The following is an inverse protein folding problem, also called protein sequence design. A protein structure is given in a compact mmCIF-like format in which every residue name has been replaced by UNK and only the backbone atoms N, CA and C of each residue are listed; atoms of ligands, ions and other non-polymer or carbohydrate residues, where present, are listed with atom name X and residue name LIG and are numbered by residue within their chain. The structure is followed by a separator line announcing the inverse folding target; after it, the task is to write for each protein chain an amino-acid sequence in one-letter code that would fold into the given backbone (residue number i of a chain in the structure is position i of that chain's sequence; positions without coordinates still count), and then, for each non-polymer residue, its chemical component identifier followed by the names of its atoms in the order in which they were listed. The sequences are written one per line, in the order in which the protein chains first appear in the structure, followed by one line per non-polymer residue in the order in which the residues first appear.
data_IF_242943040381
#
_entry.id   IF_242943040381
#
_cell.length_a   1.000
_cell.length_b   1.000
_cell.length_c   1.000
_cell.angle_alpha   90.00
_cell.angle_beta   90.00
_cell.angle_gamma   90.00
#
_symmetry.space_group_name_H-M   'P 1'
#
loop_
_entity.id
_entity.type
_entity.pdbx_description
1 polymer ?
#
# COMPACT_ATOMS: atom_id res chain seq x y z
N UNK A 1 86.75 30.10 8.57
CA UNK A 1 85.85 29.63 8.11
C UNK A 1 84.73 29.95 7.42
N UNK A 2 85.14 30.02 6.05
CA UNK A 2 84.18 31.61 5.37
C UNK A 2 82.92 30.52 5.07
N UNK A 3 81.74 31.11 4.73
CA UNK A 3 80.45 30.57 4.46
C UNK A 3 80.48 29.93 3.17
N UNK A 4 79.91 29.01 2.47
CA UNK A 4 79.30 28.52 1.03
C UNK A 4 78.47 29.61 0.79
N UNK A 5 78.41 30.85 0.34
CA UNK A 5 77.21 31.35 -0.19
C UNK A 5 76.26 30.73 -1.25
N UNK A 6 75.37 30.30 -0.82
CA UNK A 6 74.19 29.56 -1.96
C UNK A 6 73.57 30.35 -2.92
N UNK A 7 74.12 30.18 -4.02
CA UNK A 7 73.96 31.01 -5.26
C UNK A 7 72.26 30.79 -5.34
N UNK A 8 71.42 32.06 -5.04
CA UNK A 8 69.97 31.47 -5.35
C UNK A 8 69.79 31.60 -7.09
N UNK A 9 69.30 30.57 -7.84
CA UNK A 9 69.28 30.02 -8.97
C UNK A 9 67.85 30.42 -9.10
N UNK A 10 67.44 31.72 -9.76
CA UNK A 10 66.25 32.66 -9.96
C UNK A 10 65.50 31.92 -11.53
N UNK A 11 64.14 31.90 -11.22
CA UNK A 11 63.20 30.94 -12.27
C UNK A 11 63.34 31.45 -14.08
N UNK A 12 63.35 30.74 -14.44
CA UNK A 12 63.67 31.30 -15.86
C UNK A 12 62.34 31.36 -16.47
N UNK A 13 62.29 32.40 -17.56
CA UNK A 13 61.04 32.68 -17.92
C UNK A 13 60.46 31.25 -18.73
N UNK A 14 61.16 30.48 -19.21
CA UNK A 14 60.90 28.95 -20.06
C UNK A 14 60.47 28.33 -19.17
N UNK A 15 60.74 28.29 -18.15
CA UNK A 15 60.01 27.37 -16.73
C UNK A 15 59.10 27.80 -16.13
N UNK A 16 58.65 29.27 -16.18
CA UNK A 16 57.61 29.70 -15.84
C UNK A 16 56.47 29.43 -16.83
N UNK A 17 56.68 29.47 -18.41
CA UNK A 17 55.92 29.07 -19.17
C UNK A 17 55.51 27.50 -19.10
N UNK A 18 56.30 26.69 -19.30
CA UNK A 18 56.13 24.81 -19.16
C UNK A 18 55.40 25.06 -17.43
N UNK A 19 55.70 25.87 -16.64
CA UNK A 19 54.63 25.72 -15.45
C UNK A 19 53.27 25.56 -15.45
N UNK A 20 52.85 27.02 -16.02
CA UNK A 20 51.56 27.24 -16.42
C UNK A 20 50.68 26.35 -17.61
N UNK A 21 51.35 26.18 -18.68
CA UNK A 21 50.88 24.77 -19.46
C UNK A 21 50.57 23.47 -19.24
N UNK A 22 51.48 22.85 -17.96
CA UNK A 22 51.58 21.64 -17.27
C UNK A 22 50.70 22.20 -16.21
N UNK A 23 50.28 22.90 -15.53
CA UNK A 23 48.85 23.43 -14.89
C UNK A 23 47.76 23.62 -15.77
N UNK A 24 48.04 24.11 -16.94
CA UNK A 24 46.50 24.20 -17.42
C UNK A 24 45.99 22.40 -18.11
N UNK A 25 46.93 22.07 -18.65
CA UNK A 25 46.74 20.57 -18.72
C UNK A 25 46.51 19.83 -17.69
N UNK A 26 47.02 19.54 -16.83
CA UNK A 26 46.23 19.11 -15.31
C UNK A 26 44.79 19.49 -14.83
N UNK A 27 45.00 20.67 -14.83
CA UNK A 27 43.59 21.12 -14.60
C UNK A 27 42.73 21.12 -15.32
N UNK A 28 42.56 20.88 -16.61
CA UNK A 28 41.64 20.11 -17.66
C UNK A 28 41.36 18.88 -17.31
N UNK A 29 42.46 18.07 -17.56
CA UNK A 29 42.21 16.47 -16.83
C UNK A 29 41.96 16.11 -15.47
N UNK A 30 42.12 16.99 -14.36
CA UNK A 30 41.66 16.75 -13.11
C UNK A 30 40.14 17.29 -13.18
N UNK A 31 39.88 18.68 -13.46
CA UNK A 31 38.38 19.14 -13.45
C UNK A 31 36.99 18.34 -14.11
N UNK A 32 37.28 17.32 -15.12
CA UNK A 32 36.87 16.21 -15.85
C UNK A 32 36.81 15.30 -14.58
N UNK A 33 37.99 14.67 -14.43
CA UNK A 33 37.27 13.81 -13.06
C UNK A 33 36.27 13.57 -12.32
N UNK A 34 36.92 14.76 -11.41
CA UNK A 34 36.09 15.58 -10.18
C UNK A 34 34.52 15.30 -10.63
N UNK A 35 34.12 16.17 -11.96
CA UNK A 35 33.01 16.03 -12.61
C UNK A 35 32.31 15.29 -12.34
N UNK A 36 32.73 13.60 -13.23
CA UNK A 36 32.02 12.87 -12.95
C UNK A 36 31.93 11.97 -11.78
N UNK A 37 33.03 12.15 -10.68
CA UNK A 37 32.82 11.81 -9.28
C UNK A 37 31.30 12.02 -8.53
N UNK A 38 31.49 13.63 -9.19
CA UNK A 38 30.08 14.14 -8.54
C UNK A 38 28.81 13.99 -9.02
N UNK A 39 29.04 13.74 -10.35
CA UNK A 39 27.72 13.22 -11.14
C UNK A 39 27.23 11.74 -10.15
N UNK A 40 28.00 10.61 -10.56
CA UNK A 40 28.23 9.72 -9.90
C UNK A 40 27.38 9.23 -8.60
N UNK A 41 27.61 10.57 -7.71
CA UNK A 41 27.27 11.04 -6.03
C UNK A 41 25.91 11.29 -6.18
N UNK A 42 25.46 12.13 -7.17
CA UNK A 42 24.62 12.66 -7.23
C UNK A 42 22.87 11.67 -7.64
N UNK A 43 23.43 11.01 -8.74
CA UNK A 43 22.90 9.85 -9.62
C UNK A 43 22.41 9.08 -8.30
N UNK A 44 23.54 8.58 -7.38
CA UNK A 44 23.51 7.23 -6.57
C UNK A 44 22.51 7.63 -5.35
N UNK A 45 22.24 9.32 -4.97
CA UNK A 45 21.17 9.89 -3.97
C UNK A 45 20.12 9.90 -4.34
N UNK A 46 20.07 10.62 -5.89
CA UNK A 46 18.55 10.29 -6.54
C UNK A 46 17.43 8.68 -6.64
N UNK A 47 18.56 7.77 -7.17
CA UNK A 47 18.03 6.51 -7.10
C UNK A 47 17.70 6.07 -5.68
N UNK A 48 18.40 6.34 -4.47
CA UNK A 48 18.06 5.88 -3.14
C UNK A 48 16.77 6.40 -2.88
N UNK A 49 16.86 7.71 -2.91
CA UNK A 49 15.59 8.68 -2.42
C UNK A 49 14.20 8.11 -3.55
N UNK A 50 14.36 7.89 -4.52
CA UNK A 50 13.40 7.27 -5.57
C UNK A 50 12.49 5.68 -4.84
N UNK A 51 13.88 4.93 -4.63
CA UNK A 51 13.73 3.94 -4.04
C UNK A 51 13.12 3.91 -2.41
N UNK A 52 13.40 4.59 -1.55
CA UNK A 52 12.53 4.99 -0.33
C UNK A 52 11.22 5.25 -0.36
N UNK A 53 11.39 5.79 -1.35
CA UNK A 53 9.80 6.36 -1.32
C UNK A 53 8.92 5.23 -2.21
N UNK A 54 9.13 4.65 -2.99
CA UNK A 54 8.46 3.45 -3.43
C UNK A 54 8.29 2.35 -2.73
N UNK A 55 9.30 1.77 -1.81
CA UNK A 55 9.79 1.49 -1.14
C UNK A 55 8.34 1.73 -0.03
N UNK A 56 8.80 2.57 0.51
CA UNK A 56 7.18 3.67 1.63
C UNK A 56 6.01 2.97 1.62
N UNK A 57 5.78 3.82 0.20
CA UNK A 57 4.28 3.31 -0.53
C UNK A 57 4.01 1.69 -0.29
N UNK A 58 4.67 1.00 -1.05
CA UNK A 58 4.56 -0.17 -1.22
C UNK A 58 4.45 -1.39 -0.15
N UNK A 59 5.33 -0.44 1.08
CA UNK A 59 4.90 -1.54 2.69
C UNK A 59 3.68 -1.12 3.16
N UNK A 60 3.31 0.01 3.13
CA UNK A 60 2.37 0.99 3.49
C UNK A 60 0.64 -0.07 2.81
N UNK A 61 1.18 -0.13 1.57
CA UNK A 61 0.16 -0.72 0.45
C UNK A 61 -0.23 -2.75 0.79
N UNK A 62 1.17 -3.02 1.17
CA UNK A 62 0.85 -4.35 1.62
C UNK A 62 0.50 -4.48 3.02
N UNK A 63 0.76 -3.91 3.71
CA UNK A 63 0.64 -3.70 4.98
C UNK A 63 -1.33 -3.76 5.24
N UNK A 64 -1.75 -2.33 4.62
CA UNK A 64 -2.99 -2.28 4.34
C UNK A 64 -3.78 -3.27 4.02
N UNK A 65 -3.73 -4.24 2.37
CA UNK A 65 -3.96 -5.02 1.72
C UNK A 65 -4.02 -6.60 2.23
N UNK A 66 -2.95 -6.66 2.95
CA UNK A 66 -2.91 -7.92 3.91
C UNK A 66 -4.17 -7.83 4.99
N UNK A 67 -4.67 -7.19 5.47
CA UNK A 67 -5.83 -7.13 6.12
C UNK A 67 -6.89 -7.02 5.46
N UNK A 68 -7.24 -6.59 4.02
CA UNK A 68 -8.23 -6.68 3.64
C UNK A 68 -9.04 -7.74 3.68
N UNK A 69 -10.55 -7.46 4.05
CA UNK A 69 -11.96 -8.13 4.26
C UNK A 69 -12.12 -9.45 2.85
N UNK A 70 -12.00 -10.37 3.08
CA UNK A 70 -12.21 -11.30 2.29
C UNK A 70 -12.92 -11.14 1.07
N UNK A 71 -12.68 -11.01 -0.14
CA UNK A 71 -13.96 -11.18 -1.30
C UNK A 71 -14.41 -9.64 -1.31
N UNK A 72 -14.13 -8.16 -0.48
CA UNK A 72 -14.19 -6.59 -0.26
C UNK A 72 -13.07 -6.03 -0.85
N UNK A 73 -12.97 -6.76 -1.73
CA UNK A 73 -11.86 -5.92 -2.46
C UNK A 73 -12.10 -5.85 -4.43
N UNK A 74 -11.78 -4.86 -4.91
CA UNK A 74 -12.29 -4.38 -6.51
C UNK A 74 -11.59 -3.35 -6.78
N UNK A 75 -10.89 -4.34 -8.14
CA UNK A 75 -10.42 -2.86 -9.23
C UNK A 75 -11.35 -2.07 -10.18
N UNK A 76 -11.68 -1.23 -9.79
CA UNK A 76 -13.23 -0.30 -10.46
C UNK A 76 -12.74 -0.88 -12.05
N UNK A 77 -14.73 -0.82 -12.45
CA UNK A 77 -14.54 -1.46 -13.72
C UNK A 77 -15.08 0.28 -14.93
N UNK A 78 -14.60 0.45 -15.89
CA UNK A 78 -15.01 1.30 -16.50
C UNK A 78 -16.39 1.31 -17.27
N UNK A 79 -16.55 2.37 -17.88
CA UNK A 79 -18.27 2.14 -18.63
C UNK A 79 -18.47 1.23 -19.56
N UNK A 80 -17.42 -0.02 -19.90
CA UNK A 80 -17.09 -0.75 -20.99
C UNK A 80 -17.12 -2.22 -20.41
N UNK A 81 -16.87 -1.90 -18.85
CA UNK A 81 -16.45 -3.00 -18.20
C UNK A 81 -15.32 -3.47 -18.12
N UNK A 82 -14.21 -3.02 -18.58
CA UNK A 82 -13.09 -3.16 -18.24
C UNK A 82 -12.51 -2.60 -16.89
N UNK A 83 -11.27 -3.24 -16.79
CA UNK A 83 -11.07 -2.90 -15.45
C UNK A 83 -10.12 -1.54 -15.24
N UNK A 84 -10.39 -0.38 -14.41
CA UNK A 84 -9.55 0.56 -14.27
C UNK A 84 -8.64 0.12 -13.51
N UNK A 85 -7.62 0.16 -14.04
CA UNK A 85 -5.67 -0.63 -13.70
C UNK A 85 -5.16 0.10 -12.75
N UNK A 86 -5.74 1.51 -12.54
CA UNK A 86 -5.02 2.81 -11.88
C UNK A 86 -5.54 2.60 -10.38
N UNK A 87 -6.95 1.77 -9.66
CA UNK A 87 -6.92 1.38 -8.11
C UNK A 87 -7.95 0.26 -8.17
N UNK A 88 -7.18 0.17 -6.80
CA UNK A 88 -7.97 -0.83 -6.11
C UNK A 88 -8.13 -0.05 -4.52
N UNK A 89 -9.50 -0.56 -4.03
CA UNK A 89 -10.50 -0.49 -2.87
C UNK A 89 -10.64 -1.73 -2.22
N UNK A 90 -10.31 -1.60 -0.94
CA UNK A 90 -11.13 -2.66 -0.17
C UNK A 90 -11.04 -2.74 1.62
N UNK A 91 -11.88 -3.07 2.09
CA UNK A 91 -12.62 -3.23 3.12
C UNK A 91 -11.50 -3.68 3.92
N UNK A 92 -11.57 -2.83 5.35
CA UNK A 92 -10.43 -3.02 6.14
C UNK A 92 -10.53 -3.73 7.68
N UNK A 93 -10.03 -5.31 7.73
CA UNK A 93 -10.16 -5.99 9.09
C UNK A 93 -9.70 -4.91 10.64
N UNK A 94 -10.58 -5.12 11.75
CA UNK A 94 -10.10 -4.48 12.30
C UNK A 94 -9.22 -5.85 13.15
N UNK A 95 -8.68 -5.90 13.26
CA UNK A 95 -7.31 -7.03 14.01
C UNK A 95 -7.54 -6.58 15.62
N UNK A 96 -7.70 -5.47 16.39
CA UNK A 96 -7.40 -5.06 17.49
C UNK A 96 -8.85 -5.79 18.08
N UNK A 97 -10.26 -5.40 16.90
CA UNK A 97 -10.82 -6.17 17.71
C UNK A 97 -11.15 -7.66 17.61
N UNK A 98 -10.99 -8.35 17.10
CA UNK A 98 -10.62 -9.97 16.86
C UNK A 98 -9.30 -10.33 17.85
N UNK A 99 -8.21 -9.87 17.98
CA UNK A 99 -7.16 -10.34 18.56
C UNK A 99 -6.59 -11.21 17.34
N UNK A 100 -6.43 -10.67 16.12
CA UNK A 100 -6.29 -11.53 14.55
C UNK A 100 -6.96 -12.58 14.23
N UNK A 101 -8.19 -12.99 14.56
CA UNK A 101 -8.36 -13.83 13.81
C UNK A 101 -9.75 -13.17 13.64
N UNK A 102 -10.40 -14.56 12.19
CA UNK A 102 -11.86 -14.29 11.98
C UNK A 102 -12.41 -14.97 13.02
N UNK A 103 -13.97 -14.28 12.86
CA UNK A 103 -15.14 -15.00 14.55
C UNK A 103 -16.06 -16.29 13.16
N UNK A 104 -16.35 -17.18 14.20
CA UNK A 104 -17.01 -17.97 14.30
C UNK A 104 -18.63 -18.22 15.01
N UNK A 105 -19.84 -18.05 14.49
CA UNK A 105 -20.90 -18.64 14.98
C UNK A 105 -21.63 -19.65 14.74
N UNK A 106 -22.83 -20.16 15.88
CA UNK A 106 -22.78 -21.30 16.04
C UNK A 106 -24.24 -21.57 14.97
N UNK A 107 -25.10 -20.54 14.68
CA UNK A 107 -26.22 -20.78 14.19
C UNK A 107 -26.22 -21.16 12.88
N UNK A 108 -26.70 -22.01 11.91
CA UNK A 108 -26.68 -22.64 10.41
C UNK A 108 -27.38 -21.37 9.48
N UNK A 109 -28.54 -20.96 9.77
CA UNK A 109 -29.21 -20.39 8.96
C UNK A 109 -29.73 -19.23 9.76
N UNK A 110 -28.45 -17.63 10.35
CA UNK A 110 -29.20 -16.80 11.16
C UNK A 110 -29.93 -15.32 10.46
N UNK A 111 -30.38 -16.05 9.07
CA UNK A 111 -30.62 -15.30 8.02
C UNK A 111 -31.86 -14.66 8.42
N UNK A 112 -32.56 -13.08 8.67
CA UNK A 112 -33.56 -12.35 9.28
C UNK A 112 -33.37 -11.89 10.34
N UNK A 113 -32.80 -12.95 11.07
CA UNK A 113 -31.92 -12.54 12.54
C UNK A 113 -31.61 -11.68 13.19
N UNK A 114 -31.46 -11.22 14.67
CA UNK A 114 -30.48 -10.10 14.72
C UNK A 114 -29.22 -10.53 15.91
N UNK A 115 -29.28 -11.86 16.06
CA UNK A 115 -28.50 -12.53 17.38
C UNK A 115 -27.69 -14.02 16.82
N UNK A 116 -26.52 -14.03 16.95
CA UNK A 116 -25.72 -14.87 16.72
C UNK A 116 -25.07 -14.92 18.00
N UNK A 117 -24.77 -16.44 18.26
CA UNK A 117 -24.15 -17.25 19.33
C UNK A 117 -22.19 -17.48 19.23
N UNK A 118 -21.70 -16.58 19.21
CA UNK A 118 -19.97 -16.35 19.29
C UNK A 118 -19.70 -17.91 19.43
N UNK A 119 -18.66 -18.65 18.69
CA UNK A 119 -17.87 -19.95 18.92
C UNK A 119 -16.58 -19.99 19.17
N UNK A 120 -16.44 -18.55 18.77
CA UNK A 120 -14.89 -18.21 18.64
C UNK A 120 -14.06 -17.60 19.88
N UNK A 121 -14.82 -17.85 20.90
CA UNK A 121 -14.44 -17.42 22.49
C UNK A 121 -13.40 -16.13 22.58
N UNK A 122 -14.05 -15.02 21.91
CA UNK A 122 -13.60 -13.38 21.92
C UNK A 122 -13.60 -13.52 23.34
N UNK A 123 -12.77 -13.50 24.32
CA UNK A 123 -12.72 -13.28 25.36
C UNK A 123 -14.74 -13.19 26.13
N UNK A 124 -14.79 -13.20 27.43
CA UNK A 124 -16.14 -13.82 28.37
C UNK A 124 -16.60 -12.40 27.56
N UNK A 125 -16.64 -11.46 27.08
CA UNK A 125 -17.51 -10.03 26.58
C UNK A 125 -17.67 -10.08 25.52
N UNK A 126 -17.36 -11.12 24.78
CA UNK A 126 -17.78 -10.92 22.88
C UNK A 126 -17.07 -9.56 22.69
N UNK A 127 -17.28 -9.18 21.22
CA UNK A 127 -17.05 -8.09 20.62
C UNK A 127 -17.50 -6.57 21.34
N UNK A 128 -16.64 -5.71 20.93
CA UNK A 128 -17.25 -4.36 21.65
C UNK A 128 -18.60 -3.49 21.40
N UNK A 129 -19.37 -3.10 21.66
CA UNK A 129 -20.66 -2.65 21.55
C UNK A 129 -20.04 -1.38 20.45
N UNK A 130 -20.63 -1.02 19.52
CA UNK A 130 -20.29 -0.72 17.90
C UNK A 130 -19.04 -0.91 17.15
N UNK A 131 -18.77 -2.19 17.46
CA UNK A 131 -18.15 -2.94 16.37
C UNK A 131 -19.01 -3.31 15.31
N UNK A 132 -18.01 -2.87 13.95
CA UNK A 132 -18.86 -3.18 12.73
C UNK A 132 -18.22 -5.18 12.72
N UNK A 133 -19.31 -5.48 11.81
CA UNK A 133 -18.87 -6.91 11.58
C UNK A 133 -19.51 -6.88 10.10
N UNK A 134 -18.66 -7.44 9.61
CA UNK A 134 -19.06 -8.18 8.00
C UNK A 134 -19.11 -9.87 8.01
N UNK A 135 -20.29 -9.90 7.57
CA UNK A 135 -20.77 -11.47 7.16
C UNK A 135 -21.15 -12.07 5.77
N UNK A 136 -20.38 -13.20 4.72
CA UNK A 136 -20.64 -13.48 4.09
C UNK A 136 -20.70 -12.06 2.55
N UNK A 137 -19.34 -11.87 2.32
CA UNK A 137 -19.28 -10.96 1.12
C UNK A 137 -18.75 -11.97 0.46
N UNK A 138 -19.65 -11.83 -1.11
CA UNK A 138 -19.38 -12.71 -2.51
C UNK A 138 -18.91 -11.72 -3.40
N UNK A 139 -19.15 -10.42 -3.48
CA UNK A 139 -18.04 -9.58 -4.12
C UNK A 139 -18.06 -8.38 -3.01
N UNK A 140 -17.06 -7.40 -3.56
CA UNK A 140 -17.17 -5.52 -3.56
C UNK A 140 -18.25 -4.99 -3.34
N UNK A 141 -19.59 -5.33 -4.04
CA UNK A 141 -20.85 -4.72 -4.30
C UNK A 141 -21.39 -4.92 -2.65
N UNK A 142 -21.49 -6.30 -2.64
CA UNK A 142 -22.33 -6.62 -1.25
C UNK A 142 -21.74 -5.76 -0.06
N UNK A 143 -20.19 -5.68 -0.08
CA UNK A 143 -19.08 -4.91 1.29
C UNK A 143 -20.03 -3.51 0.62
N UNK A 144 -19.57 -2.65 -0.40
CA UNK A 144 -19.63 -1.59 -0.31
C UNK A 144 -21.56 -1.25 -0.38
N UNK A 145 -22.04 -1.73 -0.46
CA UNK A 145 -23.39 -1.51 -0.54
C UNK A 145 -24.30 -2.27 1.01
N UNK A 146 -23.48 -2.53 1.93
CA UNK A 146 -23.66 -2.68 2.96
C UNK A 146 -24.45 -3.56 3.46
N UNK A 147 -24.90 -4.58 3.05
CA UNK A 147 -25.82 -5.52 2.86
C UNK A 147 -25.09 -6.73 3.53
N UNK A 148 -23.88 -6.88 3.74
CA UNK A 148 -22.88 -7.67 4.95
C UNK A 148 -22.22 -7.00 5.81
N UNK A 149 -22.67 -5.71 6.11
CA UNK A 149 -22.11 -5.22 7.26
C UNK A 149 -23.31 -4.80 8.63
N UNK A 150 -22.62 -5.13 9.88
CA UNK A 150 -23.22 -5.01 10.67
C UNK A 150 -22.80 -4.16 11.54
N UNK A 151 -23.58 -3.71 12.47
CA UNK A 151 -23.38 -3.36 14.27
C UNK A 151 -23.89 -3.81 15.15
N UNK A 152 -22.24 -4.12 16.05
CA UNK A 152 -22.51 -5.18 17.10
C UNK A 152 -23.61 -3.75 18.50
N UNK A 153 -24.85 -4.47 18.77
CA UNK A 153 -26.12 -3.45 19.59
C UNK A 153 -25.98 -4.04 21.17
N UNK A 154 -25.85 -5.39 21.23
CA UNK A 154 -25.43 -6.01 22.33
C UNK A 154 -24.30 -6.97 22.82
N UNK A 155 -23.65 -6.76 23.57
CA UNK A 155 -22.26 -8.05 24.01
C UNK A 155 -22.99 -8.88 25.37
N UNK A 156 -24.01 -8.86 25.45
CA UNK A 156 -24.26 -9.06 26.87
C UNK A 156 -25.18 -11.15 26.79
N UNK A 157 -23.90 -11.51 27.13
CA UNK A 157 -23.71 -13.32 26.98
C UNK A 157 -23.82 -14.03 25.84
N UNK A 158 -23.39 -13.81 25.13
CA UNK A 158 -23.48 -14.89 23.80
C UNK A 158 -25.06 -15.26 24.40
N UNK A 159 -26.00 -15.25 22.87
CA UNK A 159 -25.51 -14.56 21.65
C UNK A 159 -25.61 -13.05 21.82
N UNK A 160 -24.81 -12.70 20.65
CA UNK A 160 -24.68 -11.34 20.52
C UNK A 160 -25.53 -10.53 19.65
N UNK A 161 -25.98 -9.40 19.66
CA UNK A 161 -27.22 -9.04 18.86
C UNK A 161 -26.22 -7.88 17.91
N UNK A 162 -27.01 -7.86 16.89
CA UNK A 162 -26.16 -7.35 15.50
C UNK A 162 -27.67 -6.53 14.79
N UNK A 163 -27.39 -5.52 14.34
CA UNK A 163 -27.82 -4.28 13.42
C UNK A 163 -27.59 -4.02 12.14
N UNK A 164 -28.31 -3.96 10.83
CA UNK A 164 -29.51 -4.85 10.97
C UNK A 164 -29.86 -6.25 11.08
N UNK A 165 -30.41 -6.58 10.94
CA UNK A 165 -30.70 -8.44 10.65
C UNK A 165 -29.78 -8.58 9.67
N UNK A 166 -29.52 -10.29 9.62
CA UNK A 166 -28.57 -10.72 8.80
C UNK A 166 -28.82 -10.92 7.43
N UNK A 167 -28.88 -10.69 6.72
CA UNK A 167 -29.61 -10.79 5.05
C UNK A 167 -29.07 -12.41 4.70
N UNK A 168 -27.74 -12.42 4.43
CA UNK A 168 -27.28 -13.74 4.42
C UNK A 168 -26.31 -14.26 5.24
N UNK A 169 -26.68 -15.44 5.50
CA UNK A 169 -25.56 -16.43 6.64
C UNK A 169 -24.22 -16.89 5.38
N UNK A 170 -22.99 -17.02 6.31
CA UNK A 170 -22.15 -17.66 5.84
C UNK A 170 -22.25 -18.94 5.74
N UNK A 171 -21.82 -19.33 4.39
CA UNK A 171 -21.85 -20.92 4.53
C UNK A 171 -21.01 -21.63 5.81
N UNK A 172 -20.18 -21.10 5.95
CA UNK A 172 -19.01 -21.77 7.24
C UNK A 172 -18.97 -21.24 8.72
N UNK A 173 -20.21 -20.43 8.62
CA UNK A 173 -20.87 -19.87 9.87
C UNK A 173 -19.66 -18.79 10.36
N UNK A 174 -18.79 -17.79 9.10
CA UNK A 174 -17.83 -17.19 9.81
C UNK A 174 -18.76 -15.53 9.45
N UNK A 175 -17.75 -14.90 10.36
CA UNK A 175 -17.81 -13.52 10.01
C UNK A 175 -16.65 -12.59 10.43
N UNK A 176 -16.42 -11.73 10.19
CA UNK A 176 -15.23 -10.72 10.14
C UNK A 176 -14.99 -8.79 11.31
N UNK A 177 -15.09 -8.94 11.95
CA UNK A 177 -14.79 -7.42 12.40
C UNK A 177 -14.11 -6.38 11.38
N UNK A 178 -14.30 -5.46 11.38
CA UNK A 178 -14.42 -4.88 9.98
C UNK A 178 -14.08 -2.99 11.09
N UNK A 179 -13.43 -2.78 10.21
CA UNK A 179 -13.03 -1.10 10.45
C UNK A 179 -14.63 -0.11 10.23
N UNK A 180 -14.60 0.67 10.83
CA UNK A 180 -15.45 1.62 10.32
C UNK A 180 -15.07 2.64 9.28
N UNK A 181 -13.92 2.26 8.22
CA UNK A 181 -13.84 2.70 7.20
C UNK A 181 -13.45 1.62 5.96
N UNK A 182 -13.20 2.28 4.66
CA UNK A 182 -12.84 1.64 3.81
C UNK A 182 -11.56 2.05 2.97
N UNK A 183 -10.60 1.22 2.43
CA UNK A 183 -9.15 2.19 2.17
C UNK A 183 -9.35 2.44 0.52
N UNK A 184 -9.03 3.19 -0.87
CA UNK A 184 -8.75 2.94 -2.29
C UNK A 184 -7.40 3.37 -1.90
N UNK A 185 -6.24 2.92 -2.93
CA UNK A 185 -5.00 3.26 -3.29
C UNK A 185 -5.57 3.51 -5.06
N UNK A 186 -5.37 4.77 -5.33
CA UNK A 186 -5.35 5.38 -6.66
C UNK A 186 -4.36 5.58 -7.32
N UNK A 187 -3.75 5.83 -8.80
CA UNK A 187 -2.92 6.84 -9.35
C UNK A 187 -3.81 7.53 -10.02
N UNK A 188 -3.62 8.62 -9.92
CA UNK A 188 -3.99 9.91 -10.39
C UNK A 188 -2.88 10.76 -11.40
N UNK A 189 -3.01 10.84 -12.52
CA UNK A 189 -1.44 11.38 -13.32
C UNK A 189 -0.05 10.42 -13.14
N UNK A 190 0.22 11.32 -12.01
CA UNK A 190 1.43 10.74 -11.82
C UNK A 190 1.69 10.27 -10.12
N UNK A 191 0.60 10.44 -9.54
CA UNK A 191 0.44 10.52 -8.09
C UNK A 191 -0.06 9.51 -8.09
N UNK A 192 0.49 8.04 -6.89
CA UNK A 192 -0.18 7.16 -6.21
C UNK A 192 -0.18 7.78 -4.63
N UNK A 193 -1.97 7.96 -4.21
CA UNK A 193 -2.38 8.57 -3.49
C UNK A 193 -3.41 7.16 -2.57
N UNK A 194 -3.49 7.44 -1.20
CA UNK A 194 -4.51 6.72 -0.38
C UNK A 194 -5.47 7.71 -0.03
N UNK A 195 -6.58 6.80 -0.42
CA UNK A 195 -8.08 7.80 0.08
C UNK A 195 -9.40 6.45 0.78
N UNK A 196 -9.37 7.09 1.62
CA UNK A 196 -10.30 6.70 2.68
C UNK A 196 -11.69 6.94 2.40
N UNK A 197 -12.91 6.14 2.74
CA UNK A 197 -14.42 6.14 2.63
C UNK A 197 -15.02 5.65 3.86
N UNK A 198 -15.79 6.47 4.67
CA UNK A 198 -16.36 6.32 5.89
C UNK A 198 -17.41 4.46 5.97
N UNK A 199 -17.64 4.01 6.67
CA UNK A 199 -18.23 2.35 6.90
C UNK A 199 -19.55 2.44 7.81
N UNK A 200 -20.75 2.61 7.50
CA UNK A 200 -21.58 2.12 8.52
C UNK A 200 -22.19 0.87 7.92
N UNK A 201 -23.15 0.22 8.97
CA UNK A 201 -23.73 -0.71 8.99
C UNK A 201 -25.11 -0.83 8.29
N UNK A 202 -25.30 -1.37 6.82
CA UNK A 202 -26.35 -1.43 6.54
C UNK A 202 -26.82 -0.61 5.39
N UNK A 203 -25.64 0.12 5.33
CA UNK A 203 -25.54 1.29 4.61
C UNK A 203 -24.41 1.70 3.33
N UNK A 204 -25.06 2.28 2.25
CA UNK A 204 -23.65 2.02 1.03
C UNK A 204 -22.40 3.10 1.52
N UNK A 205 -21.20 2.49 1.07
CA UNK A 205 -20.57 3.44 0.58
C UNK A 205 -20.63 4.82 0.77
N UNK A 206 -19.62 5.75 1.56
CA UNK A 206 -19.42 6.85 1.78
C UNK A 206 -18.32 6.77 0.44
N UNK A 207 -18.71 8.20 -0.36
CA UNK A 207 -17.14 8.72 -1.24
C UNK A 207 -15.94 8.69 -1.04
N UNK A 208 -14.82 7.75 -1.27
CA UNK A 208 -13.74 7.70 -0.89
C UNK A 208 -13.12 9.58 -1.79
N UNK A 209 -12.82 10.21 -0.10
CA UNK A 209 -11.89 11.60 -0.25
C UNK A 209 -10.59 11.79 0.61
N UNK A 210 -10.64 12.91 0.51
CA UNK A 210 -9.10 13.21 1.25
C UNK A 210 -7.93 12.87 0.86
N UNK A 211 -7.76 12.43 -0.43
CA UNK A 211 -6.26 11.92 -1.07
C UNK A 211 -5.16 11.82 -0.12
N UNK A 212 -3.94 11.43 0.36
CA UNK A 212 -2.77 11.17 0.69
C UNK A 212 -2.41 11.06 -0.15
N UNK A 213 -0.74 11.66 -0.53
CA UNK A 213 0.34 11.23 -1.88
C UNK A 213 0.94 10.69 -0.82
N UNK A 214 1.29 9.26 -1.36
CA UNK A 214 2.20 8.21 -1.28
C UNK A 214 3.67 8.49 -1.70
N UNK A 215 3.74 8.18 -3.15
CA UNK A 215 4.91 8.38 -4.14
C UNK A 215 4.18 9.33 -5.16
N UNK A 216 5.24 10.11 -5.95
CA UNK A 216 5.22 10.69 -6.92
C UNK A 216 5.72 10.41 -8.17
N UNK A 217 5.56 11.05 -9.21
CA UNK A 217 6.18 10.42 -10.75
C UNK A 217 6.05 9.02 -10.77
N UNK A 218 5.16 8.37 -10.36
CA UNK A 218 4.32 7.33 -10.46
C UNK A 218 4.20 6.95 -12.07
N UNK A 219 4.56 5.73 -12.48
CA UNK A 219 4.31 5.88 -14.09
C UNK A 219 4.39 3.61 -14.41
N UNK A 220 3.64 3.34 -15.06
CA UNK A 220 3.36 1.74 -15.16
C UNK A 220 4.80 1.18 -15.42
N UNK A 221 4.86 0.11 -15.00
CA UNK A 221 6.09 -0.65 -14.35
C UNK A 221 5.99 -1.75 -15.98
N UNK A 222 6.81 -1.16 -17.01
CA UNK A 222 6.65 -2.01 -18.11
C UNK A 222 5.56 -2.55 -18.83
N UNK A 223 4.11 -1.58 -18.99
CA UNK A 223 3.17 -1.60 -19.33
C UNK A 223 2.25 -2.88 -18.77
N UNK A 224 2.58 -2.77 -17.63
CA UNK A 224 1.62 -3.90 -16.66
C UNK A 224 0.43 -2.67 -15.77
N UNK A 225 -0.64 -3.24 -15.51
CA UNK A 225 -1.88 -2.78 -14.84
C UNK A 225 -1.14 -2.57 -13.48
N UNK A 226 -1.25 -1.22 -12.80
CA UNK A 226 -0.69 -1.24 -11.39
C UNK A 226 -1.76 -1.87 -10.19
N UNK A 227 -2.33 -2.10 -10.37
CA UNK A 227 -3.45 -3.07 -9.60
C UNK A 227 -4.04 -3.77 -10.23
N UNK A 228 -4.20 -5.17 -9.93
CA UNK A 228 -4.66 -6.33 -10.76
C UNK A 228 -5.37 -7.06 -9.26
N UNK A 229 -6.54 -7.72 -9.16
CA UNK A 229 -7.02 -8.64 -8.36
C UNK A 229 -7.33 -10.36 -8.82
N UNK A 230 -6.48 -11.03 -8.26
CA UNK A 230 -7.39 -12.28 -8.42
C UNK A 230 -7.68 -12.65 -7.50
N UNK A 231 -9.53 -12.91 -7.66
CA UNK A 231 -10.18 -13.48 -6.40
C UNK A 231 -9.56 -14.95 -6.13
N UNK A 232 -10.27 -15.18 -4.89
CA UNK A 232 -10.27 -16.32 -4.30
C UNK A 232 -10.67 -17.67 -4.65
N UNK A 233 -10.35 -18.92 -4.95
CA UNK A 233 -11.47 -19.97 -5.12
C UNK A 233 -11.23 -20.91 -3.70
N UNK A 234 -12.03 -21.87 -3.80
CA UNK A 234 -11.99 -22.77 -2.87
C UNK A 234 -10.83 -23.50 -2.49
N UNK A 235 -9.92 -23.29 -2.96
CA UNK A 235 -8.13 -23.80 -3.21
C UNK A 235 -7.49 -22.96 -3.52
N UNK A 236 -7.00 -21.54 -3.35
CA UNK A 236 -6.23 -20.57 -3.78
C UNK A 236 -7.18 -19.47 -2.53
N UNK A 237 -5.86 -18.77 -1.85
CA UNK A 237 -6.13 -17.41 -1.64
C UNK A 237 -6.76 -16.42 -2.45
N UNK A 238 -7.03 -15.22 -2.37
CA UNK A 238 -7.37 -14.40 -3.29
C UNK A 238 -5.50 -13.67 -3.04
N UNK A 239 -5.41 -12.65 -4.24
CA UNK A 239 -4.00 -11.88 -4.53
C UNK A 239 -4.57 -10.88 -5.17
N UNK A 240 -3.39 -9.52 -4.46
CA UNK A 240 -3.53 -8.64 -5.23
C UNK A 240 -2.38 -8.24 -5.26
N UNK A 241 -1.71 -8.15 -6.90
CA UNK A 241 -0.67 -7.80 -7.83
C UNK A 241 -0.32 -6.06 -7.92
N UNK A 242 0.51 -5.37 -7.18
CA UNK A 242 1.28 -4.30 -7.56
C UNK A 242 2.32 -4.25 -8.06
N UNK A 243 2.34 -3.38 -9.20
CA UNK A 243 2.68 -2.86 -10.30
C UNK A 243 3.17 -1.08 -10.41
N UNK A 244 4.45 -0.76 -10.11
CA UNK A 244 4.88 0.63 -10.32
C UNK A 244 6.42 1.18 -10.82
N UNK A 245 6.20 1.67 -11.12
CA UNK A 245 7.48 2.57 -11.24
C UNK A 245 7.68 3.79 -11.00
N UNK A 246 8.61 4.24 -10.21
CA UNK A 246 9.34 6.02 -10.90
C UNK A 246 10.21 6.24 -10.81
N UNK A 247 9.68 7.51 -12.05
CA UNK A 247 10.97 7.88 -13.21
C UNK A 247 11.18 9.48 -13.05
N UNK A 248 12.40 9.87 -12.64
CA UNK A 248 13.20 10.89 -11.99
C UNK A 248 13.95 11.17 -13.17
N UNK A 249 14.22 12.48 -13.79
CA UNK A 249 15.72 12.82 -14.48
C UNK A 249 15.86 11.83 -15.33
N UNK A 250 15.35 10.63 -16.38
CA UNK A 250 15.63 9.61 -16.97
C UNK A 250 15.84 8.09 -16.52
N UNK A 251 15.87 8.28 -15.60
CA UNK A 251 15.96 6.95 -14.71
C UNK A 251 14.89 6.56 -13.85
N UNK A 252 14.59 5.25 -14.04
CA UNK A 252 13.29 4.33 -13.84
C UNK A 252 13.80 3.49 -12.65
N UNK A 253 13.21 3.09 -11.56
CA UNK A 253 12.98 1.88 -10.53
C UNK A 253 11.31 1.60 -10.37
N UNK A 254 11.21 -0.15 -10.94
CA UNK A 254 10.46 -0.80 -10.92
C UNK A 254 10.41 -1.22 -9.29
N UNK A 255 9.03 -1.26 -8.96
CA UNK A 255 8.41 -2.01 -7.70
C UNK A 255 7.53 -3.65 -8.01
N UNK A 256 7.40 -4.41 -7.84
CA UNK A 256 6.56 -5.34 -8.20
C UNK A 256 6.26 -6.01 -6.78
N UNK A 257 5.13 -5.99 -6.41
CA UNK A 257 4.67 -7.15 -4.92
C UNK A 257 3.27 -7.63 -5.38
N UNK A 258 3.08 -8.83 -4.99
CA UNK A 258 2.11 -9.93 -4.57
C UNK A 258 1.93 -9.68 -3.00
N UNK A 259 0.37 -9.37 -2.90
CA UNK A 259 0.00 -9.50 -1.50
C UNK A 259 -1.24 -10.54 -1.19
N UNK A 260 -0.97 -11.78 -0.51
CA UNK A 260 -1.72 -12.84 -0.38
C UNK A 260 -3.18 -12.11 0.45
N UNK A 261 -4.28 -12.14 -0.02
CA UNK A 261 -5.30 -11.87 0.99
C UNK A 261 -5.90 -13.45 1.60
N UNK A 262 -5.65 -13.34 2.85
CA UNK A 262 -5.90 -14.55 3.61
C UNK A 262 -7.55 -14.66 3.51
N UNK A 263 -7.89 -15.64 2.64
CA UNK A 263 -9.33 -16.13 2.12
C UNK A 263 -9.64 -17.86 3.23
N UNK A 264 -9.33 -17.74 4.63
CA UNK A 264 -8.77 -18.86 5.01
C UNK A 264 -11.11 -19.72 4.99
N UNK A 265 -10.54 -20.65 4.19
CA UNK A 265 -11.65 -21.60 3.88
C UNK A 265 -12.33 -21.86 5.50
#
# INVERSE_FOLDING_TARGET
MAPFERKQHGFTLVELIIIIVLLGILGAMGAGFISEAFRGFFATDARMEMYEEGKSALVRMEREIHIAVPNAVQEPFDSNGDAIDDTISFGVIDENSMAGVFGQYTEVYPTGTTTITDRTAIAAAGLPLGTLVSIYNTSWDVFAGGSSVYTVTSNGTNPMTLAPAIGIASPYNRYYAVRALAVRFDVTGTTLSRSTAARDAGGALAAFANPQPLAQNVVPSNGLPYFTYDPGTSTRNSVVSIHFAILRNGETVNFHKEVQIRNVP
#
